data_IF_421071179180
#
_entry.id   IF_421071179180
#
_cell.length_a   1.000
_cell.length_b   1.000
_cell.length_c   1.000
_cell.angle_alpha   90.00
_cell.angle_beta   90.00
_cell.angle_gamma   90.00
#
_symmetry.space_group_name_H-M   'P 1'
#
loop_
_entity.id
_entity.type
_entity.pdbx_description
1 polymer ?
#
# COMPACT_ATOMS: atom_id res chain seq x y z
N UNK A 1 8.02 16.68 2.27
CA UNK A 1 7.31 16.27 1.16
C UNK A 1 6.08 15.19 1.52
N UNK A 2 5.03 14.92 1.17
CA UNK A 2 3.84 14.31 1.47
C UNK A 2 3.68 14.02 -0.54
N UNK A 3 2.91 12.37 -0.20
CA UNK A 3 2.75 11.83 -1.28
C UNK A 3 1.71 11.39 -1.20
N UNK A 4 0.56 11.87 -1.86
CA UNK A 4 -0.87 10.85 -1.95
C UNK A 4 -1.28 10.81 -3.36
N UNK A 5 -2.61 9.87 -3.49
CA UNK A 5 -3.53 9.72 -4.37
C UNK A 5 -4.47 10.67 -4.84
N UNK A 6 -4.21 11.08 -5.70
CA UNK A 6 -5.77 12.09 -5.61
C UNK A 6 -6.12 11.96 -7.29
N UNK A 7 -7.16 13.09 -8.02
CA UNK A 7 -7.63 13.54 -9.51
C UNK A 7 -6.46 13.31 -10.15
N UNK A 8 -5.35 14.45 -9.95
CA UNK A 8 -4.27 14.42 -11.00
C UNK A 8 -2.93 14.31 -10.56
N UNK A 9 -2.51 13.92 -11.51
CA UNK A 9 -0.78 13.82 -11.31
C UNK A 9 -0.07 15.45 -11.41
N UNK A 10 0.40 15.76 -10.26
CA UNK A 10 1.01 17.06 -9.87
C UNK A 10 1.35 17.42 -8.46
N UNK A 11 2.90 18.18 -8.77
CA UNK A 11 3.62 18.51 -7.99
C UNK A 11 3.32 19.87 -7.31
N UNK A 12 3.07 20.25 -6.33
CA UNK A 12 2.39 21.46 -5.46
C UNK A 12 2.82 22.05 -3.81
N UNK A 13 3.73 22.57 -3.95
CA UNK A 13 3.90 23.37 -2.32
C UNK A 13 4.19 21.58 -1.47
N UNK A 14 5.14 21.06 -1.98
CA UNK A 14 5.92 20.10 -1.21
C UNK A 14 4.82 18.87 -1.13
N UNK A 15 3.57 18.76 -1.79
CA UNK A 15 2.95 17.39 -2.14
C UNK A 15 2.82 16.85 -3.64
N UNK A 16 3.52 15.92 -3.57
CA UNK A 16 3.14 14.84 -5.20
C UNK A 16 1.72 14.59 -4.97
N UNK A 17 0.63 14.78 -5.88
CA UNK A 17 -0.68 14.13 -6.16
C UNK A 17 -0.38 12.74 -7.09
N UNK A 18 -0.53 12.19 -7.35
CA UNK A 18 -0.59 10.93 -8.06
C UNK A 18 -1.98 10.59 -8.74
N UNK A 19 -2.18 10.90 -9.91
CA UNK A 19 -3.78 10.15 -10.22
C UNK A 19 -3.64 8.84 -10.61
N UNK A 20 -5.13 7.97 -9.97
CA UNK A 20 -5.53 6.94 -10.07
C UNK A 20 -5.97 6.69 -11.76
N UNK A 21 -5.81 5.65 -11.97
CA UNK A 21 -6.33 4.94 -13.31
C UNK A 21 -7.27 4.15 -13.65
N UNK A 22 -7.61 3.63 -14.64
CA UNK A 22 -8.91 2.89 -15.21
C UNK A 22 -8.79 1.34 -14.10
N UNK A 23 -7.27 0.95 -13.49
CA UNK A 23 -7.25 -0.12 -12.47
C UNK A 23 -7.34 0.04 -11.40
N UNK A 24 -7.56 1.33 -10.80
CA UNK A 24 -8.50 1.62 -9.75
C UNK A 24 -9.79 1.10 -9.22
N UNK A 25 -9.74 -0.05 -8.07
CA UNK A 25 -11.32 -0.31 -7.29
C UNK A 25 -11.17 0.46 -6.10
N UNK A 26 -12.58 0.95 -5.82
CA UNK A 26 -13.04 1.09 -4.13
C UNK A 26 -12.40 0.20 -3.05
N UNK A 27 -11.56 0.00 -2.11
CA UNK A 27 -11.95 -0.40 -0.41
C UNK A 27 -12.71 -0.24 0.23
N UNK A 28 -12.97 1.01 0.28
CA UNK A 28 -13.86 1.54 1.46
C UNK A 28 -14.56 2.80 0.85
N UNK A 29 -15.44 3.44 1.79
CA UNK A 29 -15.89 4.79 1.76
C UNK A 29 -14.79 5.63 1.56
N UNK A 30 -14.47 6.19 0.87
CA UNK A 30 -12.76 7.05 0.54
C UNK A 30 -11.80 6.57 0.49
N UNK A 31 -11.58 5.53 0.44
CA UNK A 31 -10.34 4.89 0.38
C UNK A 31 -10.47 3.72 -1.10
N UNK A 32 -9.27 3.78 -2.02
CA UNK A 32 -9.57 3.14 -3.26
C UNK A 32 -7.99 2.33 -3.13
N UNK A 33 -7.68 1.76 -3.78
CA UNK A 33 -6.70 1.07 -4.52
C UNK A 33 -6.17 0.76 -6.19
N UNK A 34 -5.39 0.86 -6.62
CA UNK A 34 -5.24 1.06 -8.22
C UNK A 34 -4.08 -0.12 -8.32
N UNK A 35 -4.03 -1.23 -8.95
CA UNK A 35 -3.29 -2.90 -9.54
C UNK A 35 -2.13 -2.01 -10.14
N UNK A 36 -1.78 -0.94 -11.05
CA UNK A 36 -1.28 -0.55 -11.64
C UNK A 36 -0.11 0.99 -11.39
N UNK A 37 -0.94 0.82 -10.11
CA UNK A 37 -0.31 2.60 -9.61
C UNK A 37 1.34 2.89 -9.73
N UNK A 38 1.89 1.73 -9.46
CA UNK A 38 3.34 1.51 -9.66
C UNK A 38 3.68 1.93 -11.12
N UNK A 39 3.16 2.71 -11.97
CA UNK A 39 3.44 3.45 -12.97
C UNK A 39 4.33 4.39 -12.72
N UNK A 40 3.51 4.83 -11.75
CA UNK A 40 4.40 6.67 -11.33
C UNK A 40 5.52 6.30 -10.55
N UNK A 41 6.28 5.14 -10.54
CA UNK A 41 7.78 5.33 -9.84
C UNK A 41 8.58 6.32 -10.21
N UNK A 42 9.00 6.02 -11.79
CA UNK A 42 9.65 6.69 -11.97
C UNK A 42 9.80 8.19 -11.68
N UNK A 43 8.38 9.00 -11.78
CA UNK A 43 8.59 10.52 -11.39
C UNK A 43 8.12 10.50 -9.87
N UNK A 44 7.64 9.36 -9.11
CA UNK A 44 7.86 9.81 -7.61
C UNK A 44 9.40 9.70 -7.36
N UNK A 45 10.52 8.84 -7.89
CA UNK A 45 11.94 8.51 -7.68
C UNK A 45 12.55 9.69 -7.76
N UNK A 46 11.87 10.32 -8.97
CA UNK A 46 12.69 11.64 -9.31
C UNK A 46 12.50 13.28 -8.54
N UNK A 47 11.28 12.95 -8.33
CA UNK A 47 10.93 14.43 -7.21
C UNK A 47 11.46 13.86 -5.93
N UNK A 48 11.49 12.44 -5.14
CA UNK A 48 12.25 12.51 -3.96
C UNK A 48 13.43 12.85 -3.95
N UNK A 49 14.28 12.24 -4.96
CA UNK A 49 15.53 12.51 -5.32
C UNK A 49 15.92 14.13 -5.51
N UNK A 50 15.26 14.60 -6.09
CA UNK A 50 15.17 16.25 -6.21
C UNK A 50 14.85 16.83 -4.73
N UNK A 51 13.66 16.40 -3.87
CA UNK A 51 13.55 16.84 -2.66
C UNK A 51 14.12 16.46 -1.26
N UNK A 52 15.03 15.50 -1.77
CA UNK A 52 16.84 14.97 -1.41
C UNK A 52 16.47 14.20 0.20
N UNK A 53 15.39 13.27 0.23
CA UNK A 53 14.78 12.98 1.36
C UNK A 53 16.17 12.22 1.99
N UNK A 54 15.79 11.98 2.74
CA UNK A 54 16.58 11.10 3.94
C UNK A 54 16.04 10.19 4.74
N UNK A 55 14.69 10.47 4.88
CA UNK A 55 13.62 9.18 5.01
C UNK A 55 12.70 8.80 4.05
N UNK A 56 12.15 7.32 4.35
CA UNK A 56 10.51 7.72 3.64
C UNK A 56 9.84 7.15 4.14
N UNK A 57 8.10 7.33 5.09
CA UNK A 57 7.74 7.23 5.93
C UNK A 57 6.42 6.38 5.00
N UNK A 58 5.52 5.40 5.63
CA UNK A 58 4.18 4.82 5.09
C UNK A 58 3.67 4.64 6.15
N UNK A 59 2.35 4.45 5.78
CA UNK A 59 1.30 4.60 6.89
C UNK A 59 0.30 3.21 6.86
N UNK A 60 0.45 2.34 5.69
CA UNK A 60 0.27 1.05 5.29
C UNK A 60 0.50 0.87 4.28
N UNK A 61 0.20 -0.75 3.69
CA UNK A 61 0.24 -1.40 2.47
C UNK A 61 -0.65 -1.04 1.55
N UNK A 62 -1.09 0.68 1.26
CA UNK A 62 -1.99 1.15 0.14
C UNK A 62 -1.09 1.29 -0.89
N UNK A 63 -2.10 1.15 -1.94
CA UNK A 63 -1.02 1.70 -3.50
C UNK A 63 -0.07 2.66 -3.89
N UNK A 64 -0.38 3.41 -3.03
CA UNK A 64 0.77 4.54 -2.53
C UNK A 64 2.07 4.07 -1.62
N UNK A 65 1.67 3.75 -0.47
CA UNK A 65 2.40 2.86 0.61
C UNK A 65 3.59 2.50 -0.05
N UNK A 66 2.92 1.01 -1.17
CA UNK A 66 3.99 0.08 -1.70
C UNK A 66 4.80 0.69 -2.60
N UNK A 67 3.79 2.25 -3.50
CA UNK A 67 5.27 2.69 -4.02
C UNK A 67 5.95 3.44 -3.07
N UNK A 68 5.87 4.00 -1.99
CA UNK A 68 7.25 4.64 -1.06
C UNK A 68 7.92 3.60 -0.74
N UNK A 69 7.56 2.20 -0.18
CA UNK A 69 8.47 1.33 -0.22
C UNK A 69 9.12 0.90 -1.36
N UNK A 70 8.77 0.74 -2.78
CA UNK A 70 9.36 0.80 -3.85
C UNK A 70 10.31 2.12 -4.02
N UNK A 71 10.02 3.58 -3.59
CA UNK A 71 11.51 4.47 -3.35
C UNK A 71 12.42 3.99 -2.71
N UNK A 72 11.82 4.03 -1.46
CA UNK A 72 13.02 3.92 -0.13
C UNK A 72 13.65 2.87 -0.83
N UNK A 73 13.65 1.62 -1.31
CA UNK A 73 14.65 0.64 -1.52
C UNK A 73 14.92 0.96 -2.83
N UNK A 74 14.74 1.63 -4.37
CA UNK A 74 15.19 2.18 -4.92
C UNK A 74 16.22 3.22 -5.31
N UNK A 75 16.25 4.31 -3.96
CA UNK A 75 17.08 5.74 -3.28
C UNK A 75 17.93 5.01 -2.16
N UNK A 76 17.95 3.73 -1.50
CA UNK A 76 18.17 3.30 -0.62
C UNK A 76 18.61 4.21 0.35
N UNK A 77 17.20 4.73 1.15
CA UNK A 77 16.35 5.64 1.59
C UNK A 77 15.58 4.48 3.50
N UNK A 78 16.50 4.68 4.23
CA UNK A 78 16.04 4.09 5.46
C UNK A 78 14.41 4.49 5.10
N UNK A 79 13.27 3.17 5.23
CA UNK A 79 12.14 2.73 5.20
C UNK A 79 11.05 2.86 6.76
N UNK A 80 10.74 3.83 7.43
CA UNK A 80 9.95 3.46 8.38
C UNK A 80 8.41 3.41 7.59
N UNK A 81 7.59 2.49 8.61
CA UNK A 81 6.33 2.28 8.77
C UNK A 81 5.76 2.41 10.11
N UNK A 82 4.11 2.64 9.89
CA UNK A 82 3.01 3.03 10.94
C UNK A 82 2.35 1.75 10.37
N UNK A 83 2.06 0.92 11.66
CA UNK A 83 1.22 0.33 11.41
C UNK A 83 -0.04 0.54 12.21
N UNK A 84 -0.93 1.13 11.38
CA UNK A 84 -2.41 1.24 12.23
C UNK A 84 -4.22 0.52 11.53
N UNK A 85 -3.28 -0.43 10.94
CA UNK A 85 -4.85 -0.96 10.43
C UNK A 85 -4.90 -2.48 10.55
N UNK A 86 -5.66 -3.07 10.97
CA UNK A 86 -6.09 -4.94 10.38
C UNK A 86 -5.88 -5.63 8.77
N UNK A 87 -4.59 -5.28 7.96
CA UNK A 87 -5.15 -4.89 6.56
C UNK A 87 -5.59 -7.06 6.78
N UNK A 88 -5.32 -7.72 7.01
CA UNK A 88 -5.43 -9.43 7.56
C UNK A 88 -6.81 -9.66 7.31
N UNK A 89 -7.73 -8.85 8.29
CA UNK A 89 -9.08 -9.16 8.46
C UNK A 89 -9.83 -8.35 6.82
N UNK A 90 -9.45 -7.70 6.54
CA UNK A 90 -9.80 -6.95 5.43
C UNK A 90 -9.71 -7.39 4.14
N UNK A 91 -8.89 -8.57 4.07
CA UNK A 91 -8.10 -9.00 2.95
C UNK A 91 -9.41 -10.31 2.75
N UNK A 92 -9.25 -11.13 4.01
CA UNK A 92 -10.11 -12.11 4.17
C UNK A 92 -11.89 -12.01 3.89
N UNK A 93 -12.37 -11.15 4.51
CA UNK A 93 -13.88 -11.03 3.91
C UNK A 93 -14.09 -10.18 2.86
N UNK A 94 -13.29 -9.40 1.94
CA UNK A 94 -12.80 -9.21 0.43
C UNK A 94 -12.87 -10.61 -0.31
N UNK A 95 -11.71 -11.60 -0.31
CA UNK A 95 -12.40 -12.61 -1.04
C UNK A 95 -13.66 -13.51 -1.24
N UNK A 96 -14.03 -13.59 0.46
CA UNK A 96 -15.19 -14.09 0.17
C UNK A 96 -16.52 -13.16 -0.41
N UNK A 97 -16.28 -11.81 -0.98
CA UNK A 97 -17.48 -11.23 -1.59
C UNK A 97 -17.04 -11.66 -3.22
N UNK A 98 -16.16 -11.57 -3.26
CA UNK A 98 -15.61 -11.81 -4.76
C UNK A 98 -15.79 -13.26 -5.53
N UNK A 99 -15.85 -14.12 -4.67
CA UNK A 99 -15.88 -15.29 -4.79
C UNK A 99 -17.12 -15.78 -4.09
N UNK A 100 -18.11 -15.51 -3.94
CA UNK A 100 -19.48 -15.21 -3.22
C UNK A 100 -20.40 -16.39 -4.33
N UNK A 101 -19.66 -16.48 -5.58
CA UNK A 101 -20.38 -17.52 -6.80
C UNK A 101 -19.88 -18.94 -6.61
N UNK A 102 -19.13 -19.00 -5.31
CA UNK A 102 -18.55 -19.99 -5.45
C UNK A 102 -19.11 -21.12 -4.36
N UNK A 103 -19.61 -22.20 -4.55
CA UNK A 103 -20.15 -23.63 -2.80
C UNK A 103 -19.42 -23.11 -1.53
N UNK A 104 -19.95 -23.11 -0.46
CA UNK A 104 -18.88 -22.56 0.99
C UNK A 104 -17.64 -23.50 1.28
N UNK A 105 -17.52 -24.86 0.60
CA UNK A 105 -16.44 -25.48 1.29
C UNK A 105 -15.45 -25.14 0.75
N UNK A 106 -15.24 -24.77 -0.57
CA UNK A 106 -14.30 -24.01 -1.23
C UNK A 106 -13.96 -22.68 -1.45
N UNK A 107 -14.91 -21.89 -0.35
CA UNK A 107 -14.56 -20.55 -0.04
C UNK A 107 -13.78 -20.16 0.66
N UNK A 108 -14.52 -21.13 2.32
CA UNK A 108 -13.47 -20.79 3.32
C UNK A 108 -11.89 -21.41 3.02
N UNK A 109 -11.74 -22.75 2.73
CA UNK A 109 -10.34 -22.43 2.06
C UNK A 109 -9.28 -21.58 1.60
N UNK A 110 -10.06 -20.85 0.30
CA UNK A 110 -9.43 -20.07 -0.45
C UNK A 110 -9.55 -18.63 -0.07
N UNK A 111 -10.43 -18.68 1.35
CA UNK A 111 -9.98 -17.30 2.54
C UNK A 111 -9.21 -17.35 2.81
N UNK A 112 -8.85 -18.63 3.86
CA UNK A 112 -7.74 -18.57 4.74
C UNK A 112 -6.44 -19.15 3.69
N UNK A 113 -6.46 -19.41 2.85
CA UNK A 113 -5.48 -19.23 1.69
C UNK A 113 -4.83 -18.06 1.58
N UNK A 114 -5.83 -16.80 1.17
CA UNK A 114 -5.60 -15.95 0.98
C UNK A 114 -5.41 -14.88 1.96
N UNK A 115 -5.67 -14.97 3.27
CA UNK A 115 -5.28 -14.22 4.18
C UNK A 115 -3.68 -14.99 4.05
N UNK A 116 -3.31 -16.13 4.43
CA UNK A 116 -2.16 -16.18 4.74
C UNK A 116 -1.25 -15.60 3.44
N UNK A 117 -1.83 -15.70 2.53
CA UNK A 117 -0.70 -15.14 1.34
C UNK A 117 -0.95 -13.91 1.26
N UNK A 118 -1.94 -13.01 1.67
CA UNK A 118 -1.87 -11.76 2.56
C UNK A 118 -0.93 -10.96 3.43
N UNK A 119 -0.80 -11.59 4.49
CA UNK A 119 -0.69 -11.40 5.45
C UNK A 119 1.12 -11.79 5.76
N UNK A 120 1.44 -12.91 4.78
CA UNK A 120 2.68 -12.94 4.19
C UNK A 120 3.22 -11.88 3.51
N UNK A 121 2.56 -11.40 2.73
CA UNK A 121 2.85 -9.93 1.86
C UNK A 121 2.92 -9.07 2.86
N UNK A 122 2.21 -8.85 3.61
CA UNK A 122 1.98 -7.82 4.24
C UNK A 122 3.52 -7.67 5.39
N UNK A 123 3.78 -9.13 5.74
CA UNK A 123 5.12 -9.30 6.49
C UNK A 123 5.99 -8.85 6.00
N UNK A 124 6.29 -9.81 5.05
CA UNK A 124 7.51 -9.22 4.10
C UNK A 124 7.61 -7.64 3.31
N UNK A 125 6.76 -6.91 3.52
CA UNK A 125 6.33 -5.76 3.13
C UNK A 125 7.01 -5.02 4.31
N UNK A 126 6.87 -5.07 5.62
CA UNK A 126 6.77 -4.80 7.15
C UNK A 126 7.99 -4.83 7.53
N UNK A 127 8.96 -6.35 6.82
CA UNK A 127 10.58 -6.24 6.92
C UNK A 127 11.13 -5.68 6.04
N UNK A 128 10.59 -4.97 4.97
CA UNK A 128 11.38 -4.04 4.16
C UNK A 128 11.31 -2.34 5.24
N UNK A 129 11.09 -2.52 6.43
CA UNK A 129 11.00 -0.99 6.68
C UNK A 129 12.13 -1.14 8.25
N UNK A 130 12.75 -0.34 8.03
CA UNK A 130 14.05 -0.47 9.23
C UNK A 130 13.58 0.01 10.71
N UNK A 131 12.48 0.96 10.72
CA UNK A 131 11.88 1.05 11.89
C UNK A 131 10.45 0.64 11.83
N UNK A 132 9.62 -0.15 12.52
CA UNK A 132 8.14 -0.19 12.57
C UNK A 132 7.96 0.81 14.20
N UNK A 133 7.33 1.57 13.05
CA UNK A 133 6.49 2.23 14.47
C UNK A 133 5.28 1.64 15.07
N UNK A 134 4.89 0.79 15.23
CA UNK A 134 3.72 0.10 16.24
C UNK A 134 3.22 0.45 17.40
N UNK A 135 2.43 1.27 17.85
CA UNK A 135 1.48 1.63 18.83
C UNK A 135 0.86 1.07 18.98
N UNK A 136 0.62 -0.46 19.76
CA UNK A 136 -0.62 -0.97 20.83
C UNK A 136 0.18 -2.36 21.06
N UNK A 137 0.66 -2.86 22.19
CA UNK A 137 0.36 -4.12 22.76
C UNK A 137 -0.73 -4.44 23.01
N UNK A 138 -1.54 -4.94 22.07
CA UNK A 138 -2.57 -5.78 22.43
C UNK A 138 -2.49 -7.60 22.77
#
# INVERSE_FOLDING_TARGET
MSVRAGPETRWTAGTLELARGAAAFPVERDMSFDLLFLRHRTLAADIVRGFRADVVHITGPSDVGILGAWVAHRLHLPLVASWHTNLHEFGAKRLEKVFAWLPPDPRQDLASFTERGILESCARFYRLARVLMAPNPE
#
